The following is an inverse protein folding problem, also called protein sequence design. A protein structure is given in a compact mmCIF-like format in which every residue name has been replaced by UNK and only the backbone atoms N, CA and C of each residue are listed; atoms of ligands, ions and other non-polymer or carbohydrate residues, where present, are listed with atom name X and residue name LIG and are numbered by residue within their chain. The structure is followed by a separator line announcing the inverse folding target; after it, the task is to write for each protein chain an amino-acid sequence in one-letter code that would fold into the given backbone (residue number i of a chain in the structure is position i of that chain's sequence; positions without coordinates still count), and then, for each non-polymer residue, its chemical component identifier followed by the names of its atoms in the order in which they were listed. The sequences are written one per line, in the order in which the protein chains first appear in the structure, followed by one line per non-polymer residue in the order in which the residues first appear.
data_IF_144208510785
#
_entry.id   IF_144208510785
#
_cell.length_a   1.000
_cell.length_b   1.000
_cell.length_c   1.000
_cell.angle_alpha   90.00
_cell.angle_beta   90.00
_cell.angle_gamma   90.00
#
_symmetry.space_group_name_H-M   'P 1'
#
loop_
_entity.id
_entity.type
_entity.pdbx_description
1 polymer ?
#
# COMPACT_ATOMS: atom_id res chain seq x y z
N UNK A 1 -8.97 22.88 -10.85
CA UNK A 1 -8.20 23.28 -10.15
C UNK A 1 -7.80 21.82 -9.01
N UNK A 2 -6.61 22.95 -8.45
CA UNK A 2 -5.93 21.75 -7.90
C UNK A 2 -6.64 21.34 -6.62
N UNK A 3 -6.67 19.95 -5.99
CA UNK A 3 -7.55 19.54 -4.75
C UNK A 3 -6.45 20.17 -3.45
N UNK A 4 -7.35 20.76 -2.46
CA UNK A 4 -6.73 21.21 -0.64
C UNK A 4 -5.43 19.63 -0.27
N UNK A 5 -5.04 19.86 -0.04
CA UNK A 5 -3.29 19.10 0.35
C UNK A 5 -4.22 17.67 1.30
N UNK A 6 -4.86 18.24 1.88
CA UNK A 6 -5.56 17.34 3.18
C UNK A 6 -6.19 16.17 2.65
N UNK A 7 -7.04 16.68 1.43
CA UNK A 7 -7.75 15.26 0.89
C UNK A 7 -7.14 14.51 -0.13
N UNK A 8 -5.41 14.44 -0.72
CA UNK A 8 -5.04 13.99 -0.94
C UNK A 8 -3.56 13.74 -0.51
N UNK A 9 -3.43 13.67 0.46
CA UNK A 9 -2.46 13.09 1.29
C UNK A 9 -1.83 11.82 0.89
N UNK A 10 -0.37 11.94 0.85
CA UNK A 10 -0.35 10.37 0.61
C UNK A 10 -0.19 10.03 -0.94
N UNK A 11 -0.57 10.64 -2.05
CA UNK A 11 -1.04 10.26 -3.32
C UNK A 11 0.43 11.19 -3.69
N UNK A 12 0.39 10.52 -5.03
CA UNK A 12 1.89 11.18 -6.04
C UNK A 12 1.52 11.92 -6.74
N UNK A 13 2.20 12.94 -6.64
CA UNK A 13 1.80 14.50 -7.38
C UNK A 13 1.93 14.49 -8.83
N UNK A 14 2.54 13.76 -9.85
CA UNK A 14 2.31 13.09 -10.85
C UNK A 14 0.74 12.78 -11.19
N UNK A 15 0.31 11.94 -9.79
CA UNK A 15 -1.13 11.28 -10.64
C UNK A 15 -2.01 12.67 -10.56
N UNK A 16 -1.98 13.60 -9.39
CA UNK A 16 -2.86 14.78 -9.23
C UNK A 16 -1.93 15.86 -10.37
N UNK A 17 -1.24 15.62 -11.08
CA UNK A 17 -1.29 16.71 -12.31
C UNK A 17 -2.05 16.25 -13.39
N UNK A 18 -1.68 14.85 -13.83
CA UNK A 18 -1.96 14.02 -14.58
C UNK A 18 -3.78 14.30 -14.57
N UNK A 19 -4.13 14.01 -13.89
CA UNK A 19 -6.13 14.22 -13.33
C UNK A 19 -6.08 16.40 -13.58
N UNK A 20 -4.91 16.65 -13.68
CA UNK A 20 -5.53 18.37 -13.34
C UNK A 20 -5.24 18.61 -15.17
N UNK A 21 -4.03 18.06 -16.01
CA UNK A 21 -3.94 18.52 -16.91
C UNK A 21 -5.25 17.66 -18.23
N UNK A 22 -5.54 16.68 -17.75
CA UNK A 22 -7.04 16.21 -18.21
C UNK A 22 -8.08 17.29 -17.97
N UNK A 23 -8.39 17.10 -16.54
CA UNK A 23 -9.31 18.33 -16.72
C UNK A 23 -9.23 19.56 -17.51
N UNK A 24 -8.22 20.36 -17.77
CA UNK A 24 -7.84 21.37 -18.38
C UNK A 24 -7.88 20.85 -20.42
N UNK A 25 -8.04 19.59 -20.38
CA UNK A 25 -7.54 19.35 -21.61
C UNK A 25 -6.47 19.90 -22.60
N UNK A 26 -5.01 19.99 -21.34
CA UNK A 26 -3.90 20.30 -21.97
C UNK A 26 -3.13 18.93 -21.82
N UNK A 27 -1.92 18.94 -22.83
CA UNK A 27 -0.99 18.08 -22.77
C UNK A 27 0.29 18.05 -22.00
N UNK A 28 0.88 17.21 -21.65
CA UNK A 28 1.99 16.95 -21.28
C UNK A 28 2.83 18.13 -21.54
N UNK A 29 3.06 18.13 -23.03
CA UNK A 29 4.16 18.75 -23.51
C UNK A 29 3.63 20.01 -23.75
N UNK A 30 2.70 20.40 -23.38
CA UNK A 30 2.56 21.96 -23.49
C UNK A 30 2.79 22.73 -22.54
N UNK A 31 2.76 21.69 -20.77
CA UNK A 31 2.80 22.21 -19.93
C UNK A 31 4.04 22.56 -19.88
N UNK A 32 5.16 21.31 -20.35
CA UNK A 32 6.70 21.37 -20.23
C UNK A 32 7.47 22.15 -21.01
N UNK A 33 6.61 22.71 -22.34
CA UNK A 33 7.31 24.39 -22.65
C UNK A 33 6.94 25.52 -21.29
N UNK A 34 5.23 25.40 -21.01
CA UNK A 34 5.10 26.55 -20.46
C UNK A 34 6.19 26.77 -19.32
N UNK A 35 6.15 26.00 -18.40
CA UNK A 35 7.21 26.07 -17.42
C UNK A 35 8.89 25.63 -17.51
N UNK A 36 9.08 25.86 -18.97
CA UNK A 36 10.57 25.75 -19.15
C UNK A 36 11.24 24.53 -18.81
N UNK A 37 10.62 23.68 -18.86
CA UNK A 37 11.09 21.76 -18.22
C UNK A 37 11.15 21.25 -19.93
N UNK A 38 12.11 19.83 -19.72
CA UNK A 38 12.17 19.64 -20.77
C UNK A 38 10.88 18.23 -20.87
N UNK A 39 10.49 17.93 -21.58
CA UNK A 39 9.25 16.99 -21.97
C UNK A 39 9.16 15.41 -21.41
N UNK A 40 10.41 14.82 -21.41
CA UNK A 40 10.57 13.88 -20.94
C UNK A 40 10.69 14.11 -19.13
N UNK A 41 10.92 14.99 -18.26
CA UNK A 41 10.89 15.05 -17.11
C UNK A 41 9.59 15.22 -16.45
N UNK A 42 8.48 16.10 -17.56
CA UNK A 42 7.11 15.91 -17.29
C UNK A 42 6.56 14.97 -17.40
N UNK A 43 6.92 14.05 -18.32
CA UNK A 43 6.35 12.78 -18.61
C UNK A 43 6.28 11.85 -17.42
N UNK A 44 7.88 11.36 -17.56
CA UNK A 44 8.42 10.52 -16.32
C UNK A 44 7.57 11.13 -15.00
N UNK A 45 7.62 12.42 -14.74
CA UNK A 45 6.38 12.70 -13.46
C UNK A 45 5.08 12.20 -13.83
N UNK A 46 4.37 12.62 -14.87
CA UNK A 46 3.39 11.91 -14.80
C UNK A 46 2.98 10.80 -14.98
N UNK A 47 3.71 9.76 -15.40
CA UNK A 47 3.83 8.26 -15.13
C UNK A 47 4.22 7.76 -13.61
N UNK A 48 4.37 8.85 -12.84
CA UNK A 48 5.25 8.00 -11.56
C UNK A 48 6.18 7.80 -11.85
N UNK A 49 7.11 7.93 -12.38
CA UNK A 49 8.76 7.22 -13.16
C UNK A 49 9.96 8.12 -12.47
N UNK A 50 9.09 9.40 -11.43
CA UNK A 50 10.06 10.37 -11.24
C UNK A 50 9.31 11.27 -10.21
N UNK A 51 10.18 11.74 -8.87
CA UNK A 51 9.87 12.19 -8.08
C UNK A 51 9.40 14.21 -8.07
N UNK A 52 9.11 15.05 -7.67
CA UNK A 52 9.25 15.99 -7.74
C UNK A 52 10.33 16.53 -6.57
N UNK A 53 11.17 17.75 -7.59
CA UNK A 53 12.74 18.46 -6.87
C UNK A 53 11.86 20.00 -6.75
N UNK A 54 12.32 20.36 -5.52
CA UNK A 54 11.95 21.89 -4.49
C UNK A 54 11.95 22.98 -6.56
N UNK A 55 12.40 22.87 -7.42
CA UNK A 55 12.67 23.81 -8.80
C UNK A 55 11.61 23.78 -9.68
N UNK A 56 11.39 22.19 -9.64
CA UNK A 56 9.90 21.69 -10.31
C UNK A 56 8.92 22.03 -9.60
N UNK A 57 8.65 21.97 -8.29
CA UNK A 57 7.79 22.38 -7.16
C UNK A 57 6.85 24.08 -7.50
N UNK A 58 8.22 24.75 -7.23
CA UNK A 58 8.31 26.30 -7.87
C UNK A 58 7.65 26.21 -9.31
N UNK A 59 8.10 26.17 -9.97
CA UNK A 59 7.97 26.19 -11.38
C UNK A 59 6.06 26.08 -11.43
N UNK A 60 5.69 24.49 -10.86
CA UNK A 60 4.82 24.27 -11.39
C UNK A 60 3.39 24.93 -10.43
N UNK A 61 3.81 25.41 -9.46
CA UNK A 61 3.16 26.04 -8.13
C UNK A 61 2.99 27.43 -9.07
N UNK A 62 3.59 28.21 -9.54
CA UNK A 62 3.25 29.26 -10.36
C UNK A 62 2.60 29.20 -11.44
N UNK A 63 2.76 27.95 -12.61
CA UNK A 63 1.90 27.77 -13.48
C UNK A 63 0.29 27.23 -12.86
N UNK A 64 -0.02 26.90 -11.83
CA UNK A 64 -1.15 26.36 -10.96
C UNK A 64 -1.46 27.29 -10.45
N UNK A 65 -1.05 28.51 -9.83
CA UNK A 65 -0.99 29.50 -9.00
C UNK A 65 -1.78 28.77 -7.78
N UNK A 66 -0.82 27.86 -7.21
CA UNK A 66 -0.96 27.30 -5.72
C UNK A 66 0.09 27.73 -4.82
N UNK A 67 0.31 27.52 -3.90
CA UNK A 67 1.83 28.10 -2.91
C UNK A 67 2.94 26.90 -3.55
N UNK A 68 4.14 27.54 -2.88
CA UNK A 68 5.06 27.00 -3.81
C UNK A 68 5.32 25.49 -3.49
N UNK A 69 5.93 25.35 -1.78
CA UNK A 69 5.14 24.35 -1.18
C UNK A 69 4.78 23.05 -1.60
N UNK A 70 3.63 23.33 -2.55
CA UNK A 70 2.44 22.83 -2.43
C UNK A 70 2.68 20.98 -2.79
N UNK A 71 3.74 21.28 -3.91
CA UNK A 71 4.17 19.72 -4.87
C UNK A 71 4.58 19.04 -3.79
N UNK A 72 5.95 19.89 -3.34
CA UNK A 72 6.66 19.47 -2.10
C UNK A 72 6.09 18.92 -1.07
N UNK A 73 5.06 19.38 -0.28
CA UNK A 73 4.23 18.52 0.82
C UNK A 73 3.88 17.40 0.41
N UNK A 74 2.92 17.39 -0.71
CA UNK A 74 2.44 16.28 -1.54
C UNK A 74 3.34 14.97 -1.59
N UNK A 75 4.72 15.36 -2.15
CA UNK A 75 5.89 14.34 -2.79
C UNK A 75 6.05 13.84 -1.20
N UNK A 76 6.49 14.38 -0.29
CA UNK A 76 7.32 14.48 0.85
C UNK A 76 5.73 13.25 1.79
N UNK A 77 4.63 13.86 1.51
CA UNK A 77 3.24 13.07 1.78
C UNK A 77 3.66 11.38 1.27
N UNK A 78 3.63 11.61 0.68
CA UNK A 78 3.65 10.12 -0.44
C UNK A 78 4.99 9.44 -0.24
N UNK A 79 5.98 10.40 -0.15
CA UNK A 79 7.24 9.22 0.23
C UNK A 79 7.00 8.58 1.40
N UNK A 80 6.69 8.98 2.52
CA UNK A 80 6.44 8.81 4.17
C UNK A 80 5.39 7.59 3.43
N UNK A 81 4.65 8.00 3.18
CA UNK A 81 3.26 6.86 2.93
C UNK A 81 3.77 5.40 2.22
N UNK A 82 4.77 5.92 1.58
CA UNK A 82 5.54 4.51 0.74
C UNK A 82 6.53 4.07 1.36
N UNK A 83 7.57 4.55 2.37
CA UNK A 83 8.13 4.17 3.77
C UNK A 83 7.37 3.67 4.23
N UNK A 84 6.60 4.05 4.99
CA UNK A 84 5.73 3.38 6.18
C UNK A 84 5.10 1.89 5.72
N UNK A 85 4.60 2.09 4.64
CA UNK A 85 4.28 0.49 3.40
C UNK A 85 5.13 -0.24 3.43
N UNK A 86 6.45 0.09 2.86
CA UNK A 86 7.56 -0.94 3.20
C UNK A 86 7.88 -1.74 4.39
N UNK A 87 7.76 -0.36 5.60
CA UNK A 87 8.44 -1.34 7.06
C UNK A 87 7.07 -1.89 7.81
N UNK A 88 5.64 -1.55 6.63
CA UNK A 88 5.03 -3.00 7.23
C UNK A 88 4.88 -3.96 6.32
N UNK A 89 5.16 -3.92 5.31
CA UNK A 89 6.00 -5.44 4.87
C UNK A 89 6.95 -6.08 5.39
N UNK A 90 6.79 -6.36 6.73
CA UNK A 90 7.14 -7.60 7.18
C UNK A 90 6.53 -8.95 6.90
N UNK A 91 7.91 -9.62 6.63
CA UNK A 91 7.07 -10.98 6.14
C UNK A 91 7.83 -11.77 7.20
N UNK A 92 6.93 -13.25 7.38
CA UNK A 92 7.26 -13.77 8.41
C UNK A 92 8.45 -15.03 7.89
N UNK A 93 9.40 -15.59 8.61
CA UNK A 93 10.25 -16.57 8.04
C UNK A 93 9.74 -17.72 6.86
N UNK A 94 10.08 -17.44 6.37
CA UNK A 94 9.47 -18.34 4.96
C UNK A 94 9.42 -19.58 5.16
N UNK A 95 10.84 -20.24 5.75
CA UNK A 95 11.50 -21.56 5.31
C UNK A 95 10.68 -22.15 6.80
N UNK A 96 10.00 -22.03 7.59
CA UNK A 96 8.59 -22.27 8.51
C UNK A 96 7.18 -22.86 8.25
N UNK A 97 7.23 -22.56 7.02
CA UNK A 97 6.07 -22.70 6.31
C UNK A 97 6.02 -23.51 5.11
N UNK A 98 5.26 -24.63 5.31
CA UNK A 98 5.36 -26.15 4.11
C UNK A 98 4.22 -25.47 2.72
N UNK A 99 5.06 -25.01 2.01
CA UNK A 99 5.25 -24.41 0.20
C UNK A 99 3.57 -25.19 0.17
N UNK A 100 3.35 -26.98 0.21
CA UNK A 100 2.37 -27.09 0.01
C UNK A 100 1.16 -26.26 0.36
N UNK A 101 0.75 -25.58 1.45
CA UNK A 101 -0.08 -24.81 1.90
C UNK A 101 -0.46 -23.38 0.95
N UNK A 102 0.08 -22.95 -0.05
CA UNK A 102 0.40 -22.16 -0.93
C UNK A 102 0.34 -22.47 -2.03
N UNK A 103 -0.24 -23.77 -2.59
CA UNK A 103 -0.20 -24.44 -3.83
C UNK A 103 -0.46 -23.34 -5.22
N UNK A 104 -1.47 -23.02 -4.39
CA UNK A 104 -1.68 -21.30 -5.29
C UNK A 104 -1.40 -20.11 -5.56
N UNK A 105 -0.50 -19.90 -5.07
CA UNK A 105 0.52 -19.09 -4.73
C UNK A 105 1.87 -18.84 -4.69
N UNK A 106 2.90 -17.87 -5.30
CA UNK A 106 4.45 -18.12 -4.78
C UNK A 106 4.13 -17.18 -3.28
N UNK A 107 4.73 -18.25 -2.44
CA UNK A 107 4.81 -17.39 -0.86
C UNK A 107 5.80 -16.08 -0.84
N UNK A 108 6.94 -16.04 -1.66
CA UNK A 108 7.50 -14.98 -1.45
C UNK A 108 6.91 -13.61 -2.32
N UNK A 109 6.15 -13.57 -2.63
CA UNK A 109 5.06 -12.66 -3.29
C UNK A 109 3.74 -12.20 -2.42
N UNK A 110 3.72 -13.13 -1.69
CA UNK A 110 2.28 -13.01 -0.86
C UNK A 110 2.97 -11.81 0.31
N UNK A 111 1.87 -10.49 0.21
CA UNK A 111 2.08 -9.58 1.05
C UNK A 111 0.96 -9.96 2.45
N UNK A 112 1.55 -10.66 3.01
CA UNK A 112 1.06 -10.78 4.51
C UNK A 112 0.42 -10.25 5.41
N UNK A 113 0.84 -8.72 5.47
CA UNK A 113 -0.07 -8.25 6.26
C UNK A 113 -1.93 -7.62 5.26
N UNK A 114 -1.65 -7.32 4.13
CA UNK A 114 -2.63 -7.20 3.21
C UNK A 114 -3.61 -8.09 3.46
N UNK A 115 -2.93 -9.71 3.42
CA UNK A 115 -3.83 -10.91 3.11
C UNK A 115 -4.04 -11.40 4.35
N UNK A 116 -3.90 -11.10 5.30
CA UNK A 116 -3.55 -11.51 7.05
C UNK A 116 -4.79 -12.43 6.94
N UNK A 117 -6.29 -12.48 7.02
CA UNK A 117 -7.40 -13.28 6.98
C UNK A 117 -7.61 -14.32 6.06
N UNK A 118 -6.90 -14.36 5.02
CA UNK A 118 -7.05 -15.55 4.05
C UNK A 118 -5.75 -16.45 4.47
N UNK A 119 -4.43 -15.52 4.37
CA UNK A 119 -3.50 -16.71 5.48
C UNK A 119 -4.05 -17.05 6.87
N UNK A 120 -4.59 -16.64 7.17
CA UNK A 120 -4.71 -17.44 8.89
C UNK A 120 -5.71 -18.20 8.39
N UNK A 121 -6.68 -17.88 8.10
CA UNK A 121 -7.60 -19.10 7.42
C UNK A 121 -6.99 -20.00 7.01
N UNK A 122 -6.29 -20.07 6.20
CA UNK A 122 -5.24 -21.01 5.41
C UNK A 122 -4.91 -22.26 6.28
N UNK A 123 -3.40 -21.08 6.75
CA UNK A 123 -2.88 -21.88 8.07
C UNK A 123 -3.63 -22.86 9.10
N UNK A 124 -4.98 -22.21 9.53
CA UNK A 124 -5.84 -23.16 10.73
C UNK A 124 -6.27 -23.86 9.80
N UNK A 125 -6.49 -24.26 8.90
CA UNK A 125 -6.89 -24.92 8.44
C UNK A 125 -5.96 -26.17 7.82
N UNK A 126 -4.92 -26.16 7.53
CA UNK A 126 -4.01 -26.90 6.80
C UNK A 126 -2.61 -26.79 7.24
N UNK A 127 -2.03 -25.67 7.55
CA UNK A 127 -0.44 -25.44 8.54
C UNK A 127 -0.48 -25.46 9.78
N UNK A 128 0.59 -24.74 10.12
CA UNK A 128 1.44 -24.68 11.55
C UNK A 128 0.95 -23.40 12.31
N UNK A 129 0.02 -23.39 13.28
CA UNK A 129 -0.23 -22.70 13.88
C UNK A 129 0.59 -21.66 14.38
N UNK A 130 1.91 -22.38 15.41
CA UNK A 130 2.52 -21.42 15.94
C UNK A 130 3.47 -20.42 14.87
N UNK A 131 3.47 -20.86 13.89
CA UNK A 131 4.16 -19.77 12.61
C UNK A 131 3.37 -18.84 12.99
N UNK A 132 1.83 -18.73 12.57
CA UNK A 132 1.84 -17.92 12.74
C UNK A 132 0.92 -16.80 13.94
N UNK A 133 1.17 -17.71 15.00
CA UNK A 133 1.14 -17.18 16.52
C UNK A 133 2.38 -16.45 16.73
N UNK A 134 3.54 -16.34 16.36
CA UNK A 134 5.08 -15.67 16.40
C UNK A 134 4.75 -14.68 15.24
N UNK A 135 3.97 -14.64 14.24
CA UNK A 135 4.20 -13.47 13.39
C UNK A 135 2.79 -12.40 13.26
N UNK A 136 1.74 -12.92 13.64
CA UNK A 136 0.64 -11.86 13.72
C UNK A 136 0.06 -11.58 15.27
N UNK A 137 0.63 -12.55 16.37
CA UNK A 137 0.36 -12.32 17.35
C UNK A 137 -0.91 -12.66 18.24
N UNK A 138 -1.39 -13.40 19.13
CA UNK A 138 -2.69 -14.24 19.01
C UNK A 138 -3.86 -13.21 19.09
N UNK A 139 -3.98 -11.87 19.70
CA UNK A 139 -4.95 -10.59 19.24
C UNK A 139 -5.62 -10.36 18.01
N UNK A 140 -4.12 -10.34 17.05
CA UNK A 140 -4.23 -10.12 15.42
C UNK A 140 -5.52 -11.39 15.00
N UNK A 141 -5.14 -12.41 15.66
CA UNK A 141 -5.50 -13.67 14.86
C UNK A 141 -7.04 -14.12 15.49
N UNK A 142 -7.20 -13.73 16.76
CA UNK A 142 -8.55 -13.81 17.53
C UNK A 142 -9.54 -13.02 16.91
N UNK A 143 -8.83 -11.20 15.69
CA UNK A 143 -9.83 -10.70 15.55
C UNK A 143 -10.26 -10.48 13.99
N UNK A 144 -8.94 -11.46 13.64
CA UNK A 144 -9.37 -12.13 12.01
C UNK A 144 -10.05 -12.86 11.91
N UNK A 145 -10.54 -13.92 13.21
CA UNK A 145 -10.94 -15.03 13.20
C UNK A 145 -12.48 -14.60 13.48
N UNK A 146 -13.34 -13.92 14.50
CA UNK A 146 -14.15 -13.46 14.51
C UNK A 146 -14.62 -12.88 12.87
N UNK A 147 -13.73 -12.39 12.20
CA UNK A 147 -14.58 -12.01 10.64
C UNK A 147 -14.74 -12.57 9.59
N UNK A 148 -14.26 -14.18 9.98
CA UNK A 148 -14.70 -15.57 8.91
C UNK A 148 -15.79 -15.64 9.14
N UNK A 149 -16.63 -16.27 7.93
CA UNK A 149 -17.48 -16.34 8.29
C UNK A 149 -17.92 -17.90 7.66
N UNK A 150 -17.18 -18.04 7.26
CA UNK A 150 -16.89 -19.43 6.54
C UNK A 150 -16.00 -20.93 7.42
N UNK A 151 -16.90 -21.14 8.31
CA UNK A 151 -15.58 -22.88 8.83
C UNK A 151 -16.05 -23.85 9.13
N UNK A 152 -15.51 -23.92 7.26
CA UNK A 152 -16.19 -25.30 7.12
C UNK A 152 -15.45 -26.62 7.56
N UNK A 153 -13.81 -26.64 7.69
CA UNK A 153 -13.58 -27.69 8.24
C UNK A 153 -13.06 -28.07 9.92
N UNK A 154 -13.03 -29.32 9.63
CA UNK A 154 -13.03 -29.25 11.54
C UNK A 154 -12.13 -29.13 12.21
N UNK A 155 -11.24 -29.22 11.17
CA UNK A 155 -9.29 -28.95 11.61
C UNK A 155 -9.35 -27.63 12.16
N UNK A 156 -10.43 -26.60 11.74
CA UNK A 156 -10.26 -24.96 11.80
C UNK A 156 -10.37 -25.04 13.37
N UNK A 157 -11.77 -25.36 13.37
CA UNK A 157 -12.24 -25.29 15.35
C UNK A 157 -11.03 -26.08 16.32
N UNK A 158 -10.46 -27.30 15.86
CA UNK A 158 -9.82 -28.15 16.75
C UNK A 158 -8.29 -27.44 16.75
N UNK A 159 -7.79 -26.42 16.11
CA UNK A 159 -6.77 -25.68 16.01
C UNK A 159 -6.60 -24.10 16.75
N UNK A 160 -8.40 -23.47 16.64
CA UNK A 160 -8.93 -22.50 17.97
C UNK A 160 -8.60 -23.20 19.03
N UNK A 161 -9.14 -24.31 19.97
CA UNK A 161 -9.27 -24.57 20.55
C UNK A 161 -7.51 -25.05 20.98
N UNK A 162 -7.16 -25.94 20.60
CA UNK A 162 -5.35 -25.96 20.68
C UNK A 162 -4.86 -25.22 21.13
N UNK A 163 -4.85 -23.88 20.76
CA UNK A 163 -4.42 -23.18 20.73
C UNK A 163 -4.86 -21.81 21.76
N UNK A 164 -5.87 -22.46 21.96
CA UNK A 164 -6.28 -20.55 23.02
C UNK A 164 -6.54 -19.09 22.52
N UNK A 165 -6.57 -19.49 20.84
CA UNK A 165 -6.70 -18.18 19.91
C UNK A 165 -8.60 -17.89 20.59
N UNK A 166 -9.22 -18.43 21.22
CA UNK A 166 -10.68 -17.97 21.75
C UNK A 166 -10.31 -17.85 23.34
N UNK A 167 -10.10 -16.40 23.92
CA UNK A 167 -10.17 -16.04 25.39
C UNK A 167 -11.71 -15.24 24.88
N UNK A 168 -13.04 -16.04 25.39
CA UNK A 168 -14.32 -15.28 25.12
C UNK A 168 -14.22 -14.55 26.72
N UNK A 169 -14.05 -13.18 26.84
CA UNK A 169 -14.33 -12.60 27.35
C UNK A 169 -15.47 -11.67 26.54
#
# INVERSE_FOLDING_TARGET
MLPELAKVKGVHPGAILKRELKAQSLKGIELATSIGEHKQTISALLNKRRDINPKLSIKLSKHFNVEEDYFMLLQASHDVKKASQSELKKTPNIKTFRAVIFWDTTIDKIDWNKNKKAIIKRILERGNTNEIISFYGKKTISNAVKSIETRHMPAFEQNLIKHNVFVIE
#
